data_IF_770793703042
#
_entry.id   IF_770793703042
#
_cell.length_a   1.000
_cell.length_b   1.000
_cell.length_c   1.000
_cell.angle_alpha   90.00
_cell.angle_beta   90.00
_cell.angle_gamma   90.00
#
_symmetry.space_group_name_H-M   'P 1'
#
loop_
_entity.id
_entity.type
_entity.pdbx_description
1 polymer ?
#
# COMPACT_ATOMS: atom_id res chain seq x y z
N UNK A 1 6.49 -0.18 13.95
CA UNK A 1 7.23 -0.40 15.33
C UNK A 1 7.63 -1.55 15.57
N UNK A 2 6.59 -2.70 15.79
CA UNK A 2 7.05 -4.12 15.94
C UNK A 2 8.35 -4.62 15.32
N UNK A 3 8.28 -4.36 14.48
CA UNK A 3 9.45 -4.92 13.18
C UNK A 3 10.39 -4.03 13.40
N UNK A 4 10.79 -3.05 14.19
CA UNK A 4 12.08 -2.21 14.51
C UNK A 4 12.92 -3.55 14.98
N UNK A 5 13.08 -3.99 15.61
CA UNK A 5 14.14 -4.86 15.97
C UNK A 5 14.50 -6.00 14.65
N UNK A 6 13.72 -6.54 13.97
CA UNK A 6 14.19 -7.42 12.46
C UNK A 6 14.76 -6.22 11.57
N UNK A 7 14.53 -5.13 11.25
CA UNK A 7 14.74 -3.92 10.62
C UNK A 7 16.24 -3.53 10.89
N UNK A 8 16.46 -3.29 12.05
CA UNK A 8 17.61 -3.02 12.44
C UNK A 8 19.05 -4.50 12.74
N UNK A 9 18.22 -5.85 12.51
CA UNK A 9 19.23 -7.18 12.39
C UNK A 9 19.47 -6.77 10.58
N UNK A 10 18.77 -6.59 10.03
CA UNK A 10 19.13 -6.63 8.56
C UNK A 10 19.59 -5.46 8.40
N UNK A 11 19.48 -4.63 8.77
CA UNK A 11 20.39 -3.33 8.86
C UNK A 11 22.08 -3.57 9.27
N UNK A 12 21.60 -4.15 10.27
CA UNK A 12 23.35 -4.97 10.47
C UNK A 12 24.12 -5.86 9.44
N UNK A 13 23.08 -6.62 8.72
CA UNK A 13 23.39 -7.61 8.04
C UNK A 13 24.10 -7.00 6.49
N UNK A 14 23.46 -5.85 6.27
CA UNK A 14 23.98 -5.20 5.04
C UNK A 14 25.67 -4.50 5.43
N UNK A 15 25.38 -3.95 6.47
CA UNK A 15 26.97 -3.31 6.72
C UNK A 15 27.93 -4.64 7.11
N UNK A 16 27.51 -5.06 7.47
CA UNK A 16 29.06 -6.11 7.64
C UNK A 16 29.01 -7.30 6.21
N UNK A 17 28.00 -6.95 5.32
CA UNK A 17 28.19 -7.73 3.81
C UNK A 17 29.04 -6.70 2.92
N UNK A 18 30.25 -6.62 2.98
CA UNK A 18 30.65 -5.84 1.60
C UNK A 18 30.21 -6.18 0.09
N UNK A 19 29.56 -7.10 -0.20
CA UNK A 19 29.31 -6.96 -1.40
C UNK A 19 27.85 -6.63 -1.22
N UNK A 20 26.81 -6.19 -0.15
CA UNK A 20 25.80 -5.59 -0.14
C UNK A 20 25.61 -4.60 -1.10
N UNK A 21 24.54 -3.67 -1.60
CA UNK A 21 24.54 -2.92 -2.31
C UNK A 21 24.02 -1.57 -1.06
N UNK A 22 25.04 -0.59 -1.51
CA UNK A 22 24.92 0.31 -0.69
C UNK A 22 23.84 1.36 -0.77
N UNK A 23 23.31 1.77 0.35
CA UNK A 23 21.97 2.63 0.16
C UNK A 23 22.41 3.91 -0.25
N UNK A 24 21.86 4.69 -1.32
CA UNK A 24 22.13 6.02 -1.45
C UNK A 24 21.08 6.93 -0.96
N UNK A 25 21.04 8.23 -0.63
CA UNK A 25 20.08 9.48 -0.51
C UNK A 25 19.24 9.46 -1.98
N UNK A 26 19.20 8.98 -2.77
CA UNK A 26 18.32 8.47 -3.62
C UNK A 26 17.26 7.49 -3.81
N UNK A 27 17.93 6.56 -2.80
CA UNK A 27 17.18 5.22 -2.25
C UNK A 27 16.03 5.70 -1.20
N UNK A 28 16.62 6.60 -0.26
CA UNK A 28 15.73 7.42 0.80
C UNK A 28 14.78 8.04 0.44
N UNK A 29 14.95 8.76 -0.69
CA UNK A 29 14.28 9.84 -1.39
C UNK A 29 12.62 8.64 -2.03
N UNK A 30 13.31 7.16 -2.68
CA UNK A 30 12.55 6.16 -3.30
C UNK A 30 11.52 5.88 -2.51
N UNK A 31 12.14 5.30 -0.80
CA UNK A 31 11.29 5.00 0.42
C UNK A 31 10.71 6.50 0.66
N UNK A 32 10.91 7.48 0.64
CA UNK A 32 9.56 8.47 1.26
C UNK A 32 8.58 8.79 0.24
N UNK A 33 8.62 8.55 -1.28
CA UNK A 33 7.64 8.84 -2.15
C UNK A 33 7.07 7.41 -2.21
N UNK A 34 7.32 6.27 -1.75
CA UNK A 34 6.54 5.52 -1.82
C UNK A 34 5.84 5.63 -0.47
N UNK A 35 5.94 6.20 0.66
CA UNK A 35 5.24 6.38 1.86
C UNK A 35 4.20 7.46 1.76
N UNK A 36 4.44 8.38 0.61
CA UNK A 36 3.56 9.52 0.33
C UNK A 36 2.38 9.01 -0.50
N UNK A 37 2.71 7.67 -1.91
CA UNK A 37 1.80 6.99 -2.49
C UNK A 37 0.85 6.15 -1.44
N UNK A 38 1.39 5.52 -0.50
CA UNK A 38 1.05 4.74 0.35
C UNK A 38 0.05 5.37 1.18
N UNK A 39 0.15 7.02 1.90
CA UNK A 39 -0.90 7.85 2.65
C UNK A 39 -1.64 7.79 1.68
N UNK A 40 -1.01 8.39 0.57
CA UNK A 40 -2.46 9.09 -0.77
C UNK A 40 -3.51 7.86 -0.79
N UNK A 41 -2.99 6.75 -1.44
CA UNK A 41 -3.94 5.85 -1.79
C UNK A 41 -4.41 5.42 -0.55
N UNK A 42 -4.20 5.13 0.67
CA UNK A 42 -4.67 4.83 2.29
C UNK A 42 -5.93 6.21 2.50
N UNK A 43 -5.57 7.63 2.38
CA UNK A 43 -6.16 8.44 2.52
C UNK A 43 -7.72 8.42 1.22
N UNK A 44 -7.56 8.42 -0.08
CA UNK A 44 -8.41 8.06 -0.80
C UNK A 44 -9.48 6.90 -0.67
N UNK A 45 -9.04 5.93 -0.11
CA UNK A 45 -9.76 5.06 0.18
C UNK A 45 -10.54 5.00 0.93
N UNK A 46 -9.81 5.84 2.44
CA UNK A 46 -10.89 6.18 3.62
C UNK A 46 -12.27 7.20 3.39
N UNK A 47 -11.38 8.24 2.05
CA UNK A 47 -12.22 8.65 2.42
C UNK A 47 -13.55 8.47 1.74
N UNK A 48 -13.74 7.45 0.43
CA UNK A 48 -14.40 6.68 -0.18
C UNK A 48 -15.07 5.85 0.40
N UNK A 49 -14.69 4.94 1.28
CA UNK A 49 -15.74 4.00 3.02
C UNK A 49 -16.57 5.16 3.18
N UNK A 50 -16.46 6.26 3.36
CA UNK A 50 -17.44 6.81 4.06
C UNK A 50 -18.65 7.18 3.09
N UNK A 51 -18.66 6.65 2.00
CA UNK A 51 -19.67 7.26 0.81
C UNK A 51 -19.85 5.94 0.52
N UNK A 52 -19.14 4.62 0.13
CA UNK A 52 -19.58 3.38 -0.28
C UNK A 52 -19.26 2.25 0.25
N UNK A 53 -20.04 0.88 -0.08
CA UNK A 53 -19.62 0.11 0.82
C UNK A 53 -18.41 -0.77 0.67
N UNK A 54 -18.01 -1.65 2.02
CA UNK A 54 -16.58 -1.81 2.27
C UNK A 54 -16.14 -2.79 0.84
N UNK A 55 -17.12 -3.76 0.58
CA UNK A 55 -17.35 -4.84 -0.64
C UNK A 55 -16.69 -4.39 -1.81
N UNK A 56 -17.73 -3.10 -1.70
CA UNK A 56 -17.32 -2.36 -3.27
C UNK A 56 -15.74 -1.68 -3.17
N UNK A 57 -15.80 -1.34 -1.95
CA UNK A 57 -14.21 -0.69 -1.28
C UNK A 57 -13.21 -1.58 -2.14
N UNK A 58 -13.48 -2.84 -1.12
CA UNK A 58 -12.04 -3.67 -1.76
C UNK A 58 -12.31 -4.49 -3.27
N UNK A 59 -13.67 -4.41 -3.90
CA UNK A 59 -13.53 -4.71 -5.20
C UNK A 59 -12.81 -3.78 -6.07
N UNK A 60 -13.33 -2.53 -5.97
CA UNK A 60 -12.18 -1.82 -7.32
C UNK A 60 -11.20 -1.22 -6.21
N UNK A 61 -10.55 -1.35 -4.98
CA UNK A 61 -9.57 -1.53 -4.91
C UNK A 61 -8.66 -2.08 -5.55
N UNK A 62 -8.98 -3.73 -5.25
CA UNK A 62 -8.51 -5.09 -6.36
C UNK A 62 -8.10 -5.02 -7.97
N UNK A 63 -8.71 -3.67 -8.67
CA UNK A 63 -8.47 -3.49 -9.99
C UNK A 63 -6.76 -3.15 -9.77
N UNK A 64 -6.05 -2.85 -8.80
CA UNK A 64 -4.71 -2.41 -8.88
C UNK A 64 -3.97 -3.77 -9.59
N UNK A 65 -4.47 -4.94 -9.11
CA UNK A 65 -3.83 -5.81 -8.95
C UNK A 65 -3.12 -6.30 -10.54
N UNK A 66 -4.15 -6.39 -11.57
CA UNK A 66 -3.75 -6.46 -12.78
C UNK A 66 -3.06 -5.13 -13.38
N UNK A 67 -3.35 -4.12 -12.68
CA UNK A 67 -2.45 -2.83 -13.50
C UNK A 67 -1.15 -2.85 -12.96
N UNK A 68 -0.49 -3.15 -11.77
CA UNK A 68 0.95 -4.13 -11.80
C UNK A 68 2.07 -4.32 -12.68
N UNK A 69 1.48 -5.79 -12.99
CA UNK A 69 1.73 -6.24 -14.46
C UNK A 69 1.80 -4.89 -15.69
N UNK A 70 0.40 -4.77 -15.95
CA UNK A 70 0.20 -4.26 -17.01
C UNK A 70 1.09 -2.47 -17.24
N UNK A 71 1.33 -2.03 -16.26
CA UNK A 71 2.28 -0.52 -16.03
C UNK A 71 3.96 -1.21 -15.60
N UNK A 72 3.85 -2.51 -15.50
CA UNK A 72 5.17 -2.98 -15.34
C UNK A 72 5.93 -3.47 -16.82
N UNK A 73 5.28 -3.60 -17.63
CA UNK A 73 5.36 -3.91 -19.04
C UNK A 73 5.69 -3.45 -19.82
N UNK A 74 4.57 -1.56 -19.37
CA UNK A 74 4.41 -0.11 -20.20
C UNK A 74 5.72 0.64 -19.92
N UNK A 75 5.87 0.47 -18.34
CA UNK A 75 6.58 1.70 -18.08
C UNK A 75 8.46 0.79 -18.20
N UNK A 76 8.42 -0.16 -17.56
CA UNK A 76 9.30 -1.04 -17.29
C UNK A 76 9.67 -2.24 -18.53
N UNK A 77 9.01 -2.43 -19.83
CA UNK A 77 9.38 -3.22 -20.59
C UNK A 77 9.78 -5.02 -19.82
N UNK A 78 9.30 -4.69 -18.55
CA UNK A 78 9.40 -6.26 -17.80
C UNK A 78 8.67 -7.17 -18.51
N UNK A 79 9.05 -8.41 -18.74
CA UNK A 79 8.21 -9.70 -19.11
C UNK A 79 7.54 -10.01 -18.09
N UNK A 80 6.70 -10.01 -18.44
CA UNK A 80 5.34 -10.66 -17.59
C UNK A 80 4.93 -11.72 -18.36
N UNK A 81 5.42 -13.27 -16.78
CA UNK A 81 4.93 -14.36 -17.25
C UNK A 81 3.54 -14.60 -17.44
N UNK A 82 3.43 -15.21 -18.43
CA UNK A 82 1.87 -15.52 -19.17
C UNK A 82 0.77 -15.79 -18.04
N UNK A 83 1.19 -16.49 -16.74
CA UNK A 83 0.43 -16.91 -15.74
C UNK A 83 -0.32 -16.14 -15.22
N UNK A 84 0.32 -14.89 -15.12
CA UNK A 84 0.15 -13.52 -14.12
C UNK A 84 -1.13 -13.41 -14.44
N UNK A 85 -1.36 -13.02 -16.30
CA UNK A 85 -2.72 -12.84 -16.73
C UNK A 85 -3.78 -13.23 -16.14
N UNK A 86 -3.77 -14.62 -16.11
CA UNK A 86 -5.35 -15.53 -16.22
C UNK A 86 -5.23 -15.76 -14.22
N UNK A 87 -4.06 -15.64 -13.50
CA UNK A 87 -3.97 -15.13 -11.79
C UNK A 87 -4.97 -13.88 -11.98
N UNK A 88 -4.54 -12.86 -12.36
CA UNK A 88 -5.27 -11.89 -12.11
C UNK A 88 -6.75 -11.55 -12.51
N UNK A 89 -7.00 -12.12 -13.42
CA UNK A 89 -8.24 -12.24 -13.98
C UNK A 89 -9.32 -12.96 -13.18
N UNK A 90 -8.73 -14.19 -12.45
CA UNK A 90 -9.35 -15.13 -11.28
C UNK A 90 -9.47 -13.66 -10.06
N UNK A 91 -8.31 -13.35 -9.76
CA UNK A 91 -8.87 -11.99 -8.93
C UNK A 91 -9.95 -11.19 -8.35
N UNK A 92 -9.84 -11.51 -9.99
CA UNK A 92 -10.62 -9.85 -10.41
C UNK A 92 -12.57 -10.86 -10.69
N UNK A 93 -12.67 -11.47 -11.32
CA UNK A 93 -13.72 -12.55 -10.96
C UNK A 93 -14.11 -12.89 -9.45
N UNK A 94 -13.28 -13.50 -8.73
CA UNK A 94 -13.25 -13.94 -7.40
C UNK A 94 -13.57 -12.71 -6.44
N UNK A 95 -13.45 -11.46 -6.73
CA UNK A 95 -13.78 -10.42 -5.81
C UNK A 95 -15.01 -10.10 -6.64
N UNK A 96 -15.16 -10.26 -7.66
CA UNK A 96 -17.06 -9.81 -8.15
C UNK A 96 -17.71 -10.67 -8.15
N UNK A 97 -17.32 -12.03 -7.64
CA UNK A 97 -18.31 -12.74 -7.03
C UNK A 97 -18.33 -12.47 -5.46
N UNK A 98 -17.65 -12.36 -5.13
CA UNK A 98 -17.81 -11.88 -3.59
C UNK A 98 -18.59 -11.06 -3.51
N UNK A 99 -18.60 -9.74 -4.23
CA UNK A 99 -19.28 -8.62 -3.95
C UNK A 99 -20.64 -9.05 -4.68
N UNK A 100 -21.58 -9.81 -4.56
CA UNK A 100 -22.74 -9.96 -5.30
C UNK A 100 -23.35 -9.53 -6.51
N UNK A 101 -22.37 -9.87 -7.31
CA UNK A 101 -22.35 -10.16 -8.91
C UNK A 101 -23.43 -8.80 -9.44
N UNK A 102 -23.46 -7.88 -9.40
CA UNK A 102 -24.09 -7.29 -10.05
C UNK A 102 -24.82 -6.06 -9.42
N UNK A 103 -24.93 -6.16 -8.00
CA UNK A 103 -24.84 -4.73 -7.44
C UNK A 103 -24.13 -3.11 -7.43
N UNK A 104 -23.46 -3.33 -8.14
CA UNK A 104 -22.66 -2.05 -8.37
C UNK A 104 -23.23 -1.06 -9.03
N UNK A 105 -23.77 -0.36 -8.33
CA UNK A 105 -24.21 1.27 -7.49
C UNK A 105 -22.85 2.11 -7.96
N UNK A 106 -22.38 2.46 -8.73
CA UNK A 106 -21.52 3.73 -8.73
C UNK A 106 -22.08 5.03 -8.11
N UNK A 107 -21.21 5.18 -6.66
CA UNK A 107 -21.70 5.89 -6.61
C UNK A 107 -19.95 7.35 -6.39
N UNK A 108 -20.48 8.02 -5.39
CA UNK A 108 -19.29 9.00 -5.12
C UNK A 108 -18.21 8.80 -4.34
N UNK A 109 -17.94 7.83 -3.41
CA UNK A 109 -17.52 6.83 -2.71
C UNK A 109 -16.81 5.96 -3.97
N UNK A 110 -17.17 5.35 -4.75
CA UNK A 110 -16.81 4.89 -5.68
C UNK A 110 -15.49 5.19 -6.72
N UNK A 111 -15.58 6.41 -6.83
CA UNK A 111 -14.71 7.47 -7.01
C UNK A 111 -13.59 7.62 -6.78
N UNK A 112 -14.19 7.70 -5.32
CA UNK A 112 -12.84 7.88 -4.26
C UNK A 112 -11.81 6.56 -4.22
N UNK A 113 -12.78 5.29 -4.45
CA UNK A 113 -12.02 3.78 -4.32
C UNK A 113 -11.11 3.76 -5.88
N UNK A 114 -11.66 4.08 -6.89
CA UNK A 114 -10.90 3.91 -7.47
C UNK A 114 -9.53 4.91 -7.83
N UNK A 115 -9.83 6.44 -7.68
CA UNK A 115 -8.22 7.01 -7.32
C UNK A 115 -7.83 6.78 -6.44
N UNK A 116 -7.98 5.47 -5.58
CA UNK A 116 -6.55 4.61 -5.20
C UNK A 116 -5.88 4.13 -5.78
N UNK A 117 -6.20 3.55 -7.14
CA UNK A 117 -5.70 2.48 -7.58
C UNK A 117 -4.44 2.78 -8.08
N UNK A 118 -4.22 4.19 -9.14
CA UNK A 118 -2.91 4.88 -9.65
C UNK A 118 -1.98 4.45 -8.59
N UNK A 119 -2.11 5.33 -7.17
CA UNK A 119 -1.32 5.17 -6.42
C UNK A 119 -0.39 3.82 -5.74
N UNK A 120 -1.70 2.96 -5.50
CA UNK A 120 -1.50 1.63 -4.91
C UNK A 120 -0.56 0.89 -6.65
N UNK A 121 -0.77 0.82 -7.52
CA UNK A 121 -0.08 0.03 -8.55
C UNK A 121 1.47 0.91 -8.64
N UNK A 122 1.78 1.99 -8.46
CA UNK A 122 2.71 3.13 -8.15
C UNK A 122 3.54 2.89 -7.24
N UNK A 123 2.75 2.15 -5.82
CA UNK A 123 3.59 1.86 -4.85
C UNK A 123 3.86 0.81 -5.03
N UNK A 124 3.15 -0.85 -5.33
CA UNK A 124 3.57 -1.99 -5.37
C UNK A 124 4.52 -1.95 -5.96
N UNK A 125 4.93 -1.34 -7.64
CA UNK A 125 5.62 -1.81 -8.30
C UNK A 125 6.95 -1.29 -8.33
N UNK A 126 7.03 -0.10 -7.51
CA UNK A 126 8.21 0.92 -7.15
C UNK A 126 8.61 -0.28 -5.67
N UNK A 127 7.69 -0.61 -4.41
CA UNK A 127 8.62 -1.25 -3.56
C UNK A 127 9.22 -2.90 -4.30
N UNK A 128 8.57 -3.65 -5.08
CA UNK A 128 8.95 -4.67 -5.57
C UNK A 128 10.49 -4.51 -5.94
N UNK A 129 10.51 -3.66 -7.26
CA UNK A 129 11.79 -2.95 -7.41
C UNK A 129 13.35 -2.40 -6.56
N UNK A 130 12.88 -1.77 -5.84
CA UNK A 130 13.49 -1.06 -4.55
C UNK A 130 13.87 -2.13 -3.71
N UNK A 131 13.38 -3.28 -3.19
CA UNK A 131 13.32 -3.88 -2.23
C UNK A 131 14.50 -5.41 -2.97
N UNK A 132 14.18 -5.69 -3.96
CA UNK A 132 14.88 -6.69 -4.37
C UNK A 132 16.01 -6.16 -4.97
N UNK A 133 16.53 -5.16 -5.35
CA UNK A 133 17.53 -4.30 -5.32
C UNK A 133 18.22 -4.09 -4.23
N UNK A 134 17.81 -3.98 -3.68
CA UNK A 134 18.57 -3.75 -1.83
C UNK A 134 18.89 -4.15 -0.80
N UNK A 135 17.97 -5.87 -1.89
CA UNK A 135 18.14 -7.20 -0.65
C UNK A 135 17.62 -6.33 0.87
N UNK A 136 17.15 -5.74 1.08
CA UNK A 136 16.29 -5.54 2.41
C UNK A 136 14.85 -4.98 2.22
N UNK A 137 14.01 -6.09 2.23
CA UNK A 137 12.91 -5.93 2.67
C UNK A 137 12.06 -5.23 3.35
N UNK A 138 12.60 -5.71 4.91
CA UNK A 138 12.16 -4.78 6.09
C UNK A 138 12.14 -3.37 5.93
N UNK A 139 13.79 -3.49 5.44
CA UNK A 139 14.44 -1.63 5.44
C UNK A 139 13.38 -0.47 4.73
N UNK A 140 12.76 -1.04 3.41
CA UNK A 140 12.00 -0.98 2.74
C UNK A 140 10.74 -0.59 3.23
N UNK A 141 9.94 -1.17 3.56
CA UNK A 141 8.63 -1.60 4.11
C UNK A 141 8.69 -0.35 5.36
N UNK A 142 9.76 -0.54 6.23
CA UNK A 142 10.16 -0.12 7.74
C UNK A 142 9.90 1.71 7.21
N UNK A 143 10.27 2.35 6.60
CA UNK A 143 10.97 3.50 6.06
C UNK A 143 9.91 4.11 5.61
N UNK A 144 8.78 3.14 4.59
CA UNK A 144 7.72 3.96 4.04
C UNK A 144 6.13 4.10 5.12
N UNK A 145 6.13 2.99 6.13
CA UNK A 145 5.14 2.94 6.81
C UNK A 145 5.86 4.09 8.00
N UNK A 146 6.76 4.76 8.45
CA UNK A 146 7.24 5.77 9.00
C UNK A 146 6.83 7.21 8.07
N UNK A 147 6.65 7.17 7.15
CA UNK A 147 6.74 8.38 6.20
C UNK A 147 5.17 8.48 6.19
N UNK A 148 4.41 7.38 6.08
CA UNK A 148 3.37 7.01 5.92
C UNK A 148 2.32 8.10 6.96
N UNK A 149 3.26 7.38 8.60
CA UNK A 149 2.24 7.34 9.39
C UNK A 149 2.55 8.93 9.99
N UNK A 150 3.89 9.43 9.70
CA UNK A 150 3.95 10.62 9.92
C UNK A 150 2.89 11.41 9.23
N UNK A 151 3.13 11.84 7.67
CA UNK A 151 1.93 12.30 6.90
C UNK A 151 0.78 12.00 7.31
N UNK A 152 -0.16 11.26 7.72
CA UNK A 152 -0.95 10.83 8.43
C UNK A 152 -1.37 11.44 9.09
N UNK A 153 -0.45 11.23 10.84
CA UNK A 153 -0.63 12.36 11.75
C UNK A 153 -0.45 13.57 11.54
N UNK A 154 0.67 14.36 10.48
CA UNK A 154 0.34 15.74 10.10
C UNK A 154 -1.20 16.17 9.53
N UNK A 155 -2.13 15.73 8.57
CA UNK A 155 -2.97 15.71 8.08
C UNK A 155 -3.93 15.35 9.25
N UNK A 156 -4.08 14.84 10.10
CA UNK A 156 -5.13 14.02 11.30
C UNK A 156 -5.21 15.41 12.53
N UNK A 157 -4.03 15.79 12.94
CA UNK A 157 -3.77 16.85 13.90
C UNK A 157 -4.86 18.28 13.97
N UNK A 158 -4.77 18.55 12.58
CA UNK A 158 -6.12 19.81 12.03
C UNK A 158 -6.92 19.46 11.90
N UNK A 159 -7.05 18.23 11.42
CA UNK A 159 -8.57 17.97 10.96
C UNK A 159 -9.83 17.19 12.08
N UNK A 160 -8.66 16.64 12.78
CA UNK A 160 -9.70 15.97 13.74
C UNK A 160 -9.39 16.20 15.36
N UNK A 161 -10.71 16.43 16.19
CA UNK A 161 -10.27 16.83 17.75
C UNK A 161 -10.05 14.95 18.41
N UNK A 162 -9.49 15.38 18.75
CA UNK A 162 -8.56 13.55 19.73
C UNK A 162 -9.54 13.23 21.09
N UNK A 163 -10.70 12.53 21.15
CA UNK A 163 -11.55 12.29 22.25
C UNK A 163 -10.91 11.11 22.86
N UNK A 164 -10.02 11.40 24.16
CA UNK A 164 -9.78 10.54 24.66
C UNK A 164 -10.44 9.73 25.64
N UNK A 165 -11.94 9.97 25.48
CA UNK A 165 -12.94 8.83 26.00
C UNK A 165 -13.28 7.77 25.23
N UNK A 166 -12.88 7.74 23.74
CA UNK A 166 -13.16 7.06 22.63
C UNK A 166 -12.00 6.13 22.51
N UNK A 167 -10.95 6.29 23.24
CA UNK A 167 -9.65 5.74 22.95
C UNK A 167 -9.91 4.11 23.85
N UNK A 168 -10.66 4.15 24.51
CA UNK A 168 -10.51 2.96 25.35
C UNK A 168 -11.82 1.56 24.21
N UNK A 169 -12.50 2.50 23.75
CA UNK A 169 -13.74 1.71 22.20
C UNK A 169 -12.76 1.36 21.71
N UNK A 170 -11.70 1.92 21.27
CA UNK A 170 -11.19 1.20 20.02
C UNK A 170 -10.29 0.62 20.24
N UNK A 171 -9.37 0.20 21.43
CA UNK A 171 -8.15 -0.17 21.67
C UNK A 171 -8.24 -1.62 21.21
N UNK A 172 -9.53 -2.57 21.58
CA UNK A 172 -9.03 -3.77 21.04
C UNK A 172 -9.06 -4.30 19.75
N UNK A 173 -10.30 -3.22 18.89
CA UNK A 173 -9.54 -3.39 17.36
C UNK A 173 -8.92 -3.01 17.05
N UNK A 174 -7.94 -1.88 17.53
CA UNK A 174 -6.60 -1.41 17.14
C UNK A 174 -5.39 -2.39 17.89
N UNK A 175 -5.63 -3.22 18.76
CA UNK A 175 -4.83 -4.42 19.10
C UNK A 175 -5.07 -5.91 18.25
N UNK A 176 -6.33 -6.10 17.48
CA UNK A 176 -6.45 -7.00 16.74
C UNK A 176 -6.00 -6.74 15.05
N UNK A 177 -5.66 -5.55 14.71
CA UNK A 177 -5.17 -5.14 13.37
C UNK A 177 -3.54 -4.92 13.69
N UNK A 178 -2.73 -5.13 14.86
CA UNK A 178 -1.52 -5.10 14.59
C UNK A 178 -0.85 -6.50 14.89
#
# INVERSE_FOLDING_TARGET
VLISPLVWMEWQSLKQNAAAPKITTKDWLHIALMGVLLCAGTSLQQIGMKYTSVTNAGFLTGLYVPLVPLLGLILYRRKVHWVVWPAALGCLIGTWLLTGAGQLALNVGDLWVLGTVIPFTLHVLWVGGLAERLHAPLLVAWGQFIVCGVLALLFSLPLETFDWNNLSKVFWPLAYMV
#
